data_IF_647931214316
#
_entry.id   IF_647931214316
#
_cell.length_a   1.000
_cell.length_b   1.000
_cell.length_c   1.000
_cell.angle_alpha   90.00
_cell.angle_beta   90.00
_cell.angle_gamma   90.00
#
_symmetry.space_group_name_H-M   'P 1'
#
loop_
_entity.id
_entity.type
_entity.pdbx_description
1 polymer ?
#
# COMPACT_ATOMS: atom_id res chain seq x y z
N UNK A 1 -17.11 24.68 18.54
CA UNK A 1 -17.33 23.87 18.85
C UNK A 1 -18.77 23.25 19.60
N UNK A 2 -19.39 24.64 19.79
CA UNK A 2 -20.62 24.43 20.46
C UNK A 2 -21.87 23.51 19.43
N UNK A 3 -21.58 23.70 18.35
CA UNK A 3 -22.60 23.30 17.13
C UNK A 3 -22.35 21.65 17.40
N UNK A 4 -21.95 20.88 17.28
CA UNK A 4 -21.77 19.51 17.14
C UNK A 4 -22.89 18.61 17.91
N UNK A 5 -22.54 19.37 19.62
CA UNK A 5 -22.96 18.98 20.70
C UNK A 5 -24.13 18.88 20.67
N UNK A 6 -25.08 19.83 19.82
CA UNK A 6 -26.29 19.79 19.52
C UNK A 6 -27.38 19.07 18.31
N UNK A 7 -26.14 18.25 17.70
CA UNK A 7 -26.60 17.50 16.36
C UNK A 7 -27.46 16.16 17.56
N UNK A 8 -28.20 15.91 16.66
CA UNK A 8 -28.84 14.00 17.28
C UNK A 8 -27.99 13.16 16.77
N UNK A 9 -27.79 11.92 18.10
CA UNK A 9 -27.00 10.85 17.89
C UNK A 9 -26.59 10.56 16.67
N UNK A 10 -27.69 10.36 15.95
CA UNK A 10 -27.81 9.39 14.55
C UNK A 10 -26.97 10.15 13.39
N UNK A 11 -27.15 11.93 13.35
CA UNK A 11 -25.91 12.51 12.45
C UNK A 11 -24.53 12.63 12.94
N UNK A 12 -24.22 12.57 13.94
CA UNK A 12 -22.91 12.06 14.45
C UNK A 12 -22.71 11.04 13.91
N UNK A 13 -23.00 9.61 14.15
CA UNK A 13 -22.66 8.24 13.69
C UNK A 13 -22.40 8.29 12.25
N UNK A 14 -23.81 9.37 11.36
CA UNK A 14 -23.53 9.53 9.90
C UNK A 14 -21.87 9.96 9.59
N UNK A 15 -21.73 11.34 10.34
CA UNK A 15 -20.51 11.76 9.95
C UNK A 15 -19.60 11.38 10.49
N UNK A 16 -19.70 10.18 11.53
CA UNK A 16 -18.14 9.43 11.88
C UNK A 16 -17.91 8.34 10.69
N UNK A 17 -18.76 8.37 10.15
CA UNK A 17 -17.94 7.24 8.43
C UNK A 17 -16.85 8.02 7.30
N UNK A 18 -16.60 9.70 7.93
CA UNK A 18 -16.03 9.99 7.07
C UNK A 18 -14.55 10.84 7.74
N UNK A 19 -14.56 10.33 9.85
CA UNK A 19 -13.35 10.80 10.16
C UNK A 19 -12.59 9.92 9.95
N UNK A 20 -11.40 10.62 9.92
CA UNK A 20 -10.32 9.78 10.30
C UNK A 20 -10.23 9.25 11.77
N UNK A 21 -8.71 7.93 11.64
CA UNK A 21 -8.33 7.66 13.19
C UNK A 21 -8.36 8.69 14.20
N UNK A 22 -8.02 9.43 14.09
CA UNK A 22 -7.14 10.69 14.86
C UNK A 22 -8.30 11.32 15.25
N UNK A 23 -9.06 11.95 13.83
CA UNK A 23 -10.26 12.47 14.55
C UNK A 23 -11.17 11.68 15.39
N UNK A 24 -11.56 10.13 15.16
CA UNK A 24 -12.18 9.72 15.96
C UNK A 24 -11.42 9.62 17.29
N UNK A 25 -9.97 9.58 17.42
CA UNK A 25 -9.82 9.93 19.10
C UNK A 25 -9.99 11.05 19.64
N UNK A 26 -9.56 12.01 19.16
CA UNK A 26 -9.95 13.45 19.15
C UNK A 26 -11.47 13.51 19.56
N UNK A 27 -12.35 12.79 19.08
CA UNK A 27 -13.99 12.88 19.42
C UNK A 27 -14.21 12.47 20.54
N UNK A 28 -13.26 11.30 21.06
CA UNK A 28 -13.04 10.53 22.78
C UNK A 28 -12.95 11.70 23.80
N UNK A 29 -11.53 12.18 23.12
CA UNK A 29 -11.32 13.84 24.56
C UNK A 29 -12.38 14.66 24.45
N UNK A 30 -13.06 14.94 23.99
CA UNK A 30 -14.03 16.24 23.68
C UNK A 30 -14.93 16.68 24.97
N UNK A 31 -15.99 15.72 24.74
CA UNK A 31 -17.20 16.00 26.28
C UNK A 31 -17.70 14.75 26.55
N UNK A 32 -18.26 14.70 27.45
CA UNK A 32 -19.14 13.18 27.80
C UNK A 32 -20.51 12.40 27.05
N UNK A 33 -20.88 13.91 26.35
CA UNK A 33 -21.84 13.34 25.37
C UNK A 33 -20.92 13.18 23.86
N UNK A 34 -20.17 13.69 23.61
CA UNK A 34 -19.32 12.25 22.35
C UNK A 34 -19.01 11.38 22.43
N UNK A 35 -18.28 11.31 24.14
CA UNK A 35 -17.68 9.92 24.02
C UNK A 35 -19.02 9.31 24.51
N UNK A 36 -20.18 9.43 24.99
CA UNK A 36 -20.91 8.20 25.43
C UNK A 36 -21.91 7.57 23.72
N UNK A 37 -21.66 8.76 22.56
CA UNK A 37 -21.72 8.25 21.27
C UNK A 37 -20.66 7.60 20.62
N UNK A 38 -19.16 7.13 21.26
CA UNK A 38 -18.13 6.23 20.64
C UNK A 38 -18.96 5.09 21.65
N UNK A 39 -19.71 5.18 22.30
CA UNK A 39 -19.87 3.33 23.49
C UNK A 39 -20.58 3.08 22.19
N UNK A 40 -21.39 3.43 21.08
CA UNK A 40 -22.02 2.43 20.30
C UNK A 40 -21.13 1.66 19.48
N UNK A 41 -21.79 0.64 19.37
CA UNK A 41 -20.85 -0.27 18.37
C UNK A 41 -20.93 0.12 17.09
N UNK A 42 -22.09 0.94 16.14
CA UNK A 42 -22.03 1.33 15.28
C UNK A 42 -21.22 2.60 14.94
N UNK A 43 -20.33 3.20 15.72
CA UNK A 43 -19.54 4.68 15.35
C UNK A 43 -17.78 3.64 14.69
N UNK A 44 -17.49 2.47 15.60
CA UNK A 44 -16.64 1.92 15.71
C UNK A 44 -16.65 1.06 14.54
N UNK A 45 -17.99 0.19 14.26
CA UNK A 45 -18.31 -0.81 12.59
C UNK A 45 -17.91 0.11 11.49
N UNK A 46 -18.30 1.37 11.74
CA UNK A 46 -18.59 2.57 10.53
C UNK A 46 -16.96 3.32 10.13
N UNK A 47 -16.25 3.09 11.35
CA UNK A 47 -14.77 4.11 11.34
C UNK A 47 -14.34 3.06 10.87
N UNK A 48 -14.61 1.57 11.41
CA UNK A 48 -13.37 -0.07 10.90
C UNK A 48 -13.60 -0.06 9.21
N UNK A 49 -14.89 0.12 9.06
CA UNK A 49 -15.40 0.01 7.49
C UNK A 49 -14.91 0.77 6.67
N UNK A 50 -15.04 2.45 7.32
CA UNK A 50 -14.16 3.41 6.24
C UNK A 50 -12.61 3.20 6.37
N UNK A 51 -12.01 2.36 7.38
CA UNK A 51 -10.89 2.13 7.12
C UNK A 51 -10.23 1.08 6.49
N UNK A 52 -11.26 0.06 6.44
CA UNK A 52 -11.02 -1.14 5.29
C UNK A 52 -11.46 -0.73 3.87
N UNK A 53 -12.24 0.24 3.45
CA UNK A 53 -12.71 0.81 1.96
C UNK A 53 -11.65 1.23 1.74
N UNK A 54 -10.51 2.34 2.51
CA UNK A 54 -9.54 3.41 2.37
C UNK A 54 -8.67 2.65 1.97
N UNK A 55 -7.94 2.03 2.60
CA UNK A 55 -6.90 1.22 2.67
C UNK A 55 -7.07 -0.34 1.94
N UNK A 56 -8.22 -0.45 1.64
CA UNK A 56 -8.41 -1.91 0.87
C UNK A 56 -8.63 -3.02 1.25
N UNK A 57 -8.28 -3.36 2.78
CA UNK A 57 -7.96 -4.59 3.83
C UNK A 57 -8.97 -5.30 3.60
N UNK A 58 -8.65 -6.37 3.19
CA UNK A 58 -9.63 -7.88 2.90
C UNK A 58 -10.15 -7.97 3.55
N UNK A 59 -11.69 -8.36 3.34
CA UNK A 59 -12.74 -8.90 4.51
C UNK A 59 -12.37 -9.98 5.33
N UNK A 60 -11.61 -10.93 4.40
CA UNK A 60 -11.57 -12.17 4.79
C UNK A 60 -10.59 -12.00 6.48
N UNK A 61 -9.66 -11.37 6.52
CA UNK A 61 -9.10 -10.97 7.50
C UNK A 61 -9.92 -10.80 8.75
N UNK A 62 -11.14 -10.04 9.25
CA UNK A 62 -12.03 -9.81 10.13
C UNK A 62 -13.31 -9.95 9.52
N UNK A 63 -14.07 -10.66 10.35
CA UNK A 63 -15.55 -10.52 10.48
C UNK A 63 -15.64 -9.29 11.48
N UNK A 64 -15.90 -7.95 10.90
CA UNK A 64 -16.37 -7.13 11.69
C UNK A 64 -18.01 -6.74 11.91
N UNK A 65 -18.80 -7.88 11.44
CA UNK A 65 -20.31 -7.66 11.22
C UNK A 65 -20.18 -8.29 12.72
N UNK A 66 -19.17 -9.95 13.11
CA UNK A 66 -19.26 -10.34 14.47
C UNK A 66 -18.45 -9.46 15.81
N UNK A 67 -17.65 -8.62 15.26
CA UNK A 67 -16.27 -8.04 16.28
C UNK A 67 -17.29 -7.15 17.44
N UNK A 68 -17.09 -7.76 18.32
CA UNK A 68 -17.25 -6.90 19.44
C UNK A 68 -16.97 -5.39 19.70
N UNK A 69 -17.24 -4.76 20.17
CA UNK A 69 -16.93 -2.91 20.54
C UNK A 69 -15.61 -2.98 20.59
N UNK A 70 -15.13 -3.88 21.76
CA UNK A 70 -13.91 -3.71 22.46
C UNK A 70 -12.98 -4.03 20.60
N UNK A 71 -13.05 -5.12 20.02
CA UNK A 71 -12.23 -5.52 19.42
C UNK A 71 -12.50 -4.39 17.66
N UNK A 72 -13.34 -3.69 17.52
CA UNK A 72 -13.58 -2.93 16.36
C UNK A 72 -12.83 -1.63 17.08
N UNK A 73 -12.67 -1.02 18.24
CA UNK A 73 -11.85 0.08 19.15
C UNK A 73 -10.82 -0.60 18.79
N UNK A 74 -9.68 -1.66 19.12
CA UNK A 74 -8.70 -2.05 19.26
C UNK A 74 -8.30 -2.18 17.56
N UNK A 75 -8.91 -2.29 16.49
CA UNK A 75 -9.00 -2.55 15.43
C UNK A 75 -8.24 -1.35 14.99
N UNK A 76 -9.44 -0.49 14.99
CA UNK A 76 -9.17 1.04 14.20
C UNK A 76 -8.07 1.59 14.93
N UNK A 77 -8.44 1.67 16.38
CA UNK A 77 -6.71 2.55 16.79
C UNK A 77 -5.39 2.06 16.52
N UNK A 78 -5.29 0.51 16.25
CA UNK A 78 -3.81 -0.05 16.11
C UNK A 78 -3.00 0.34 15.13
N UNK A 79 -3.29 0.69 13.84
CA UNK A 79 -2.07 1.85 12.97
C UNK A 79 -1.96 2.92 13.75
N UNK A 80 -2.56 4.31 14.00
CA UNK A 80 -1.96 4.89 14.81
C UNK A 80 -1.45 5.17 16.41
N UNK A 81 -1.45 3.90 17.23
CA UNK A 81 -1.06 3.45 18.25
C UNK A 81 0.52 3.01 17.64
N UNK A 82 0.49 2.16 16.82
CA UNK A 82 1.85 1.34 16.44
C UNK A 82 2.62 2.82 15.80
N UNK A 83 2.00 3.54 14.51
CA UNK A 83 2.55 4.87 14.12
C UNK A 83 3.11 5.88 15.31
N UNK A 84 2.49 5.77 16.43
CA UNK A 84 2.81 6.80 17.88
C UNK A 84 4.02 6.09 18.34
N UNK A 85 4.11 4.72 18.63
CA UNK A 85 4.84 3.92 18.67
C UNK A 85 6.11 4.15 18.32
N UNK A 86 6.42 4.13 16.79
CA UNK A 86 7.56 4.67 15.98
C UNK A 86 7.70 5.92 16.49
N UNK A 87 6.88 6.69 16.29
CA UNK A 87 7.49 8.53 16.52
C UNK A 87 8.27 8.68 17.36
N UNK A 88 7.66 8.09 18.62
CA UNK A 88 8.03 8.25 19.79
C UNK A 88 9.46 7.19 20.02
N UNK A 89 10.19 6.45 19.50
CA UNK A 89 10.89 5.28 19.88
C UNK A 89 10.48 4.54 21.01
N UNK A 90 9.33 4.27 20.72
CA UNK A 90 8.89 3.51 22.25
C UNK A 90 8.20 1.82 21.84
N UNK A 91 8.95 1.83 20.40
CA UNK A 91 8.35 0.63 19.85
C UNK A 91 9.43 -0.73 20.91
N UNK A 92 10.15 -0.60 20.64
CA UNK A 92 11.05 -1.61 22.32
C UNK A 92 10.28 -1.81 23.14
N UNK A 93 9.53 -0.66 24.15
CA UNK A 93 9.25 -0.88 25.02
C UNK A 93 7.41 -1.25 25.39
N UNK A 94 6.94 -1.28 24.34
CA UNK A 94 5.56 -1.68 23.52
C UNK A 94 5.62 -2.50 22.60
N UNK A 95 6.45 -3.12 22.42
CA UNK A 95 6.63 -4.42 21.51
C UNK A 95 8.02 -5.12 22.70
N UNK A 96 7.49 -6.73 23.35
CA UNK A 96 8.50 -7.11 24.16
C UNK A 96 9.48 -7.65 22.69
N UNK A 97 8.65 -7.99 21.67
CA UNK A 97 9.01 -8.69 20.37
C UNK A 97 10.29 -8.06 20.28
N UNK A 98 11.19 -8.69 19.77
CA UNK A 98 12.84 -8.45 18.87
C UNK A 98 11.68 -9.01 18.09
N UNK A 99 11.54 -8.68 16.96
CA UNK A 99 10.97 -8.96 15.60
C UNK A 99 12.41 -9.94 15.22
N UNK A 100 11.90 -11.47 15.46
CA UNK A 100 12.68 -12.74 15.21
C UNK A 100 13.33 -12.49 13.95
N UNK A 101 14.83 -11.97 14.07
CA UNK A 101 15.58 -13.02 12.77
C UNK A 101 15.16 -14.00 12.28
N UNK A 102 14.28 -14.05 10.84
CA UNK A 102 14.58 -15.30 10.53
C UNK A 102 15.74 -16.44 10.42
N UNK A 103 15.18 -17.36 11.16
CA UNK A 103 15.85 -18.56 11.35
C UNK A 103 16.21 -19.19 9.81
N UNK A 104 17.12 -18.19 9.13
CA UNK A 104 17.21 -18.95 7.71
C UNK A 104 18.33 -20.06 7.27
N UNK A 105 19.46 -20.05 8.41
CA UNK A 105 20.54 -20.55 8.61
C UNK A 105 22.18 -19.83 8.18
N UNK A 106 21.75 -18.56 7.64
CA UNK A 106 22.47 -17.89 6.79
C UNK A 106 23.06 -16.58 8.84
N UNK A 107 24.25 -16.97 8.46
CA UNK A 107 25.27 -15.36 9.40
C UNK A 107 24.39 -14.45 9.08
N UNK A 108 23.49 -13.95 9.51
CA UNK A 108 22.81 -12.26 8.82
C UNK A 108 23.79 -11.28 9.94
N UNK A 109 24.89 -10.63 9.04
CA UNK A 109 25.27 -9.32 9.95
C UNK A 109 24.96 -7.80 9.51
N UNK A 110 24.85 -7.28 10.35
CA UNK A 110 24.40 -5.71 9.66
C UNK A 110 22.83 -5.43 8.94
N UNK A 111 22.17 -6.54 9.58
CA UNK A 111 20.45 -6.30 9.22
C UNK A 111 19.96 -5.08 9.39
N UNK A 112 19.75 -3.95 8.30
CA UNK A 112 18.60 -2.83 8.90
C UNK A 112 17.76 -3.11 8.54
N UNK A 113 16.34 -2.32 9.01
CA UNK A 113 14.99 -2.12 8.08
C UNK A 113 15.01 -1.17 7.39
N UNK A 114 14.60 -0.97 6.24
CA UNK A 114 15.02 0.22 5.19
C UNK A 114 13.69 0.68 4.94
N UNK A 115 12.44 0.00 4.77
CA UNK A 115 11.22 0.45 4.91
C UNK A 115 10.20 -0.78 5.54
N UNK A 116 9.00 -0.20 6.43
CA UNK A 116 8.06 -1.11 6.67
C UNK A 116 6.46 -0.38 6.48
N UNK A 117 5.71 -1.11 5.95
CA UNK A 117 4.36 -0.78 6.09
C UNK A 117 3.47 -1.73 6.69
N UNK A 118 2.71 -1.21 7.85
CA UNK A 118 1.55 -1.31 8.77
C UNK A 118 0.35 -1.86 7.35
N UNK A 119 0.30 -3.06 7.24
CA UNK A 119 -1.32 -3.79 6.15
C UNK A 119 -2.34 -2.57 7.34
N UNK A 120 -3.18 -2.11 6.84
CA UNK A 120 -4.42 -1.08 7.70
C UNK A 120 -4.92 -2.31 8.37
N UNK A 121 -5.80 -1.98 9.31
CA UNK A 121 -6.13 -2.89 10.68
C UNK A 121 -4.93 -3.54 11.03
N UNK A 122 -3.93 -3.10 11.07
CA UNK A 122 -2.84 -3.52 12.06
C UNK A 122 -2.10 -4.41 12.11
N UNK A 123 -2.88 -5.93 11.66
CA UNK A 123 -2.22 -6.97 12.19
C UNK A 123 -1.13 -7.36 11.34
N UNK A 124 -1.04 -7.21 10.05
CA UNK A 124 0.20 -7.83 9.36
C UNK A 124 1.15 -6.20 8.68
N UNK A 125 2.86 -7.00 9.43
CA UNK A 125 3.70 -5.96 9.06
C UNK A 125 4.78 -6.78 7.74
N UNK A 126 4.48 -5.49 6.73
CA UNK A 126 5.41 -6.12 6.04
C UNK A 126 7.03 -5.12 6.02
N UNK A 127 8.16 -5.77 6.16
CA UNK A 127 9.41 -5.25 5.99
C UNK A 127 10.10 -5.54 4.88
N UNK A 128 10.68 -4.53 4.49
CA UNK A 128 11.86 -4.42 3.62
C UNK A 128 12.89 -4.45 4.33
N UNK A 129 13.93 -5.32 3.99
CA UNK A 129 15.30 -5.02 5.07
C UNK A 129 16.29 -5.30 3.92
N UNK A 130 17.37 -4.85 4.41
CA UNK A 130 19.28 -4.99 4.11
C UNK A 130 20.24 -5.60 4.87
N UNK A 131 21.18 -6.46 4.51
CA UNK A 131 22.06 -6.62 5.37
C UNK A 131 23.61 -7.51 4.51
N UNK A 132 24.09 -8.25 4.85
CA UNK A 132 25.48 -8.94 4.72
C UNK A 132 24.86 -10.45 4.89
N UNK A 133 25.02 -11.23 4.22
CA UNK A 133 24.86 -12.84 4.55
C UNK A 133 26.49 -13.10 3.84
N UNK A 134 27.23 -14.19 4.37
CA UNK A 134 28.50 -14.50 4.23
C UNK A 134 29.17 -13.61 3.42
N UNK A 135 28.82 -12.21 3.19
CA UNK A 135 29.86 -10.77 2.80
C UNK A 135 29.29 -10.38 1.65
N UNK A 136 28.43 -11.08 1.36
CA UNK A 136 27.34 -10.95 0.01
C UNK A 136 25.97 -10.27 0.37
N UNK A 137 25.54 -8.54 -0.44
CA UNK A 137 24.55 -7.85 0.02
C UNK A 137 23.85 -9.16 -0.18
N UNK A 138 22.78 -8.77 1.05
CA UNK A 138 21.10 -9.59 0.88
C UNK A 138 19.98 -8.57 1.40
N UNK A 139 19.04 -8.42 0.55
CA UNK A 139 17.56 -8.02 0.13
C UNK A 139 17.22 -9.10 1.01
N UNK A 140 16.09 -8.44 1.66
CA UNK A 140 14.29 -9.60 2.08
C UNK A 140 13.34 -8.67 2.14
N UNK A 141 12.22 -9.70 2.12
CA UNK A 141 10.82 -9.41 2.64
C UNK A 141 10.37 -9.64 3.80
N UNK A 142 10.10 -9.54 4.32
CA UNK A 142 9.65 -10.15 5.94
C UNK A 142 7.78 -9.80 5.75
N UNK A 143 7.17 -10.69 6.40
CA UNK A 143 5.49 -10.51 6.64
C UNK A 143 5.50 -11.24 7.57
N UNK A 144 5.20 -9.94 8.62
CA UNK A 144 4.76 -10.63 10.12
C UNK A 144 3.53 -10.42 10.32
N UNK A 145 3.03 -11.32 10.64
CA UNK A 145 1.35 -11.87 11.76
C UNK A 145 1.57 -11.27 12.98
N UNK A 146 1.26 -9.89 13.25
CA UNK A 146 1.51 -8.97 14.12
C UNK A 146 -0.11 -9.05 15.21
N UNK A 147 0.03 -10.06 16.02
CA UNK A 147 -1.36 -9.72 16.79
C UNK A 147 -1.67 -9.18 18.48
N UNK A 148 -2.11 -8.83 19.48
CA UNK A 148 -2.13 -7.72 20.27
C UNK A 148 -2.77 -8.81 21.30
N UNK A 149 -2.25 -10.24 21.33
CA UNK A 149 -2.69 -10.71 22.59
C UNK A 149 -3.22 -10.42 24.37
N UNK A 150 -2.32 -9.13 24.47
CA UNK A 150 -2.64 -8.52 25.96
C UNK A 150 -2.99 -6.48 25.34
N UNK A 151 -3.06 -6.17 26.07
CA UNK A 151 -3.86 -4.34 25.94
C UNK A 151 -2.19 -3.67 25.32
N UNK A 152 -1.32 -4.01 26.09
CA UNK A 152 -0.41 -3.23 25.57
C UNK A 152 1.14 -4.05 24.97
N UNK A 153 1.00 -5.10 24.57
CA UNK A 153 1.69 -5.45 24.04
C UNK A 153 1.46 -6.67 22.58
N UNK A 154 2.74 -5.73 21.62
CA UNK A 154 2.42 -6.73 20.03
C UNK A 154 2.89 -8.36 20.31
N UNK A 155 2.59 -9.54 19.75
CA UNK A 155 2.90 -10.36 19.71
C UNK A 155 3.57 -10.40 18.11
N UNK A 156 4.52 -11.28 17.47
CA UNK A 156 4.54 -11.77 15.70
C UNK A 156 4.60 -13.30 16.57
N UNK A 157 3.29 -13.53 15.69
CA UNK A 157 3.11 -15.26 15.98
C UNK A 157 3.38 -16.12 14.82
N UNK A 158 3.62 -15.19 13.40
CA UNK A 158 4.01 -15.87 12.14
C UNK A 158 4.15 -15.12 11.49
N UNK A 159 5.40 -15.38 10.51
CA UNK A 159 6.13 -14.77 9.37
C UNK A 159 6.61 -15.62 8.32
N UNK A 160 6.66 -14.57 7.43
CA UNK A 160 6.87 -15.08 5.98
C UNK A 160 8.56 -14.97 5.77
N UNK A 161 9.41 -15.15 5.02
CA UNK A 161 10.31 -14.75 4.54
C UNK A 161 10.59 -15.14 3.40
N UNK A 162 11.34 -13.76 2.54
CA UNK A 162 11.67 -13.94 0.71
C UNK A 162 12.82 -13.22 0.75
N UNK A 163 13.47 -13.58 0.22
CA UNK A 163 15.06 -13.63 -0.09
C UNK A 163 15.11 -13.04 -1.58
N UNK A 164 15.60 -11.60 -1.35
CA UNK A 164 15.79 -10.97 -2.76
C UNK A 164 17.14 -11.25 -3.25
N UNK A 165 17.39 -12.29 -4.31
CA UNK A 165 18.55 -12.47 -4.68
C UNK A 165 18.67 -11.36 -5.74
N UNK A 166 20.16 -10.68 -5.29
CA UNK A 166 21.11 -9.49 -6.33
C UNK A 166 20.46 -8.27 -6.25
N UNK A 167 19.69 -8.07 -5.13
CA UNK A 167 18.83 -7.16 -4.74
C UNK A 167 20.01 -5.86 -4.74
N UNK A 168 20.12 -4.41 -5.08
CA UNK A 168 21.03 -3.30 -4.48
C UNK A 168 19.94 -2.45 -3.85
N UNK A 169 18.84 -2.45 -4.20
CA UNK A 169 18.17 -1.26 -3.77
C UNK A 169 16.93 -1.86 -4.06
N UNK A 170 15.54 -1.85 -2.78
CA UNK A 170 14.20 -2.20 -3.34
C UNK A 170 13.16 -1.45 -2.57
N UNK A 171 12.20 -0.95 -2.91
CA UNK A 171 11.09 -0.53 -1.93
C UNK A 171 9.78 -1.29 -2.16
N UNK A 172 9.48 -1.22 -1.26
CA UNK A 172 8.11 -2.21 -0.87
C UNK A 172 6.55 -1.38 -0.99
N UNK A 173 5.72 -2.11 -1.75
CA UNK A 173 3.82 -1.78 -1.45
C UNK A 173 3.42 -2.83 -1.09
N UNK A 174 2.07 -2.20 -0.27
CA UNK A 174 1.32 -3.61 -0.65
C UNK A 174 -0.15 -3.25 -0.82
N UNK A 175 -1.31 -4.01 -1.11
CA UNK A 175 -2.50 -3.79 -1.99
C UNK A 175 -2.90 -5.06 -1.45
N UNK A 176 -4.03 -4.98 -1.92
CA UNK A 176 -5.14 -6.14 -1.61
C UNK A 176 -5.07 -7.00 -2.84
N UNK A 177 -5.60 -8.14 -2.69
CA UNK A 177 -6.03 -9.47 -3.40
C UNK A 177 -6.75 -8.95 -4.25
N UNK A 178 -6.98 -8.89 -5.81
CA UNK A 178 -8.50 -8.60 -6.16
C UNK A 178 -9.54 -9.48 -6.02
N UNK A 179 -9.42 -10.46 -5.22
CA UNK A 179 -10.27 -11.52 -4.96
C UNK A 179 -11.00 -11.10 -3.77
N UNK A 180 -9.86 -10.01 -2.89
CA UNK A 180 -10.28 -9.60 -1.82
C UNK A 180 -10.22 -10.65 -0.58
N UNK A 181 -9.74 -11.58 -0.41
CA UNK A 181 -8.84 -12.75 0.13
C UNK A 181 -7.63 -12.62 0.83
N UNK A 182 -6.73 -12.19 0.34
CA UNK A 182 -5.28 -11.94 0.82
C UNK A 182 -5.05 -10.24 0.35
N UNK A 183 -3.26 -10.03 0.30
CA UNK A 183 -2.77 -9.17 -0.11
C UNK A 183 -1.50 -9.44 -0.96
N UNK A 184 -1.73 -8.59 -2.00
CA UNK A 184 -0.67 -8.30 -2.64
C UNK A 184 0.60 -7.76 -2.26
N UNK A 185 2.13 -8.00 -2.44
CA UNK A 185 3.06 -7.34 -1.95
C UNK A 185 4.01 -6.84 -3.22
N UNK A 186 4.43 -5.98 -3.55
CA UNK A 186 5.16 -5.51 -4.80
C UNK A 186 6.01 -5.28 -4.05
N UNK A 187 7.25 -6.06 -5.01
CA UNK A 187 8.78 -5.42 -4.26
C UNK A 187 9.07 -4.96 -5.82
N UNK A 188 9.74 -3.93 -5.71
CA UNK A 188 10.58 -3.25 -7.01
C UNK A 188 11.98 -3.47 -6.29
N UNK A 189 12.55 -4.30 -7.85
CA UNK A 189 14.16 -4.86 -7.13
C UNK A 189 14.85 -3.74 -8.45
N UNK A 190 16.10 -3.40 -8.01
CA UNK A 190 17.54 -3.03 -8.92
C UNK A 190 18.50 -4.02 -8.68
N UNK A 191 18.84 -4.95 -9.95
CA UNK A 191 19.56 -5.50 -9.96
C UNK A 191 21.17 -4.96 -10.14
N UNK A 192 22.05 -5.67 -9.27
CA UNK A 192 23.53 -5.44 -9.42
C UNK A 192 24.12 -5.77 -10.65
N UNK A 193 23.63 -7.40 -11.34
CA UNK A 193 24.28 -7.68 -12.35
C UNK A 193 23.17 -8.31 -13.19
N UNK A 194 22.57 -7.81 -14.13
CA UNK A 194 23.39 -6.67 -14.96
C UNK A 194 23.07 -5.62 -14.38
N UNK A 195 23.75 -4.65 -14.43
CA UNK A 195 23.59 -3.30 -14.23
C UNK A 195 22.55 -2.79 -14.29
N UNK A 196 21.71 -1.91 -13.62
CA UNK A 196 21.06 -1.19 -14.33
C UNK A 196 19.50 -1.89 -14.83
N UNK A 197 19.53 -3.29 -14.35
CA UNK A 197 18.05 -4.13 -14.80
C UNK A 197 17.45 -3.39 -13.76
N UNK A 198 15.82 -3.58 -13.93
CA UNK A 198 14.82 -3.20 -13.54
C UNK A 198 13.26 -4.20 -12.57
N UNK A 199 13.41 -4.44 -11.80
CA UNK A 199 12.32 -5.84 -12.06
C UNK A 199 11.59 -5.64 -11.30
N UNK A 200 9.97 -5.39 -11.59
CA UNK A 200 9.10 -5.23 -10.23
C UNK A 200 8.70 -6.94 -10.25
N UNK A 201 8.17 -7.32 -9.23
CA UNK A 201 7.48 -8.75 -8.67
C UNK A 201 6.16 -8.50 -7.87
N UNK A 202 5.29 -9.16 -8.10
CA UNK A 202 4.06 -8.98 -7.52
C UNK A 202 3.78 -10.52 -6.88
N UNK A 203 3.98 -10.27 -5.23
CA UNK A 203 4.11 -11.84 -4.54
C UNK A 203 2.27 -11.43 -3.66
N UNK A 204 1.81 -12.97 -3.56
CA UNK A 204 0.18 -13.14 -3.00
C UNK A 204 0.86 -13.73 -1.42
N UNK A 205 -0.02 -13.21 -0.93
CA UNK A 205 -0.01 -13.51 0.49
C UNK A 205 -1.98 -14.11 1.24
N UNK A 206 -1.20 -14.83 1.31
CA UNK A 206 -3.03 -15.64 1.50
C UNK A 206 -2.73 -16.18 3.21
N UNK A 207 -3.67 -14.89 4.07
CA UNK A 207 -3.58 -14.75 5.35
C UNK A 207 -4.66 -15.92 6.33
N UNK A 208 -5.44 -16.45 5.12
CA UNK A 208 -6.39 -18.11 5.68
C UNK A 208 -5.31 -19.26 6.19
N UNK A 209 -4.31 -18.89 5.84
CA UNK A 209 -3.30 -20.22 5.65
C UNK A 209 -1.95 -20.33 6.54
N UNK A 210 -2.28 -19.99 7.82
CA UNK A 210 -1.38 -19.44 8.29
C UNK A 210 -0.09 -19.93 8.90
N UNK A 211 -0.29 -21.60 8.41
CA UNK A 211 0.64 -22.77 8.63
C UNK A 211 1.75 -22.66 7.76
N UNK A 212 1.10 -21.74 6.34
CA UNK A 212 2.06 -21.60 5.28
C UNK A 212 2.34 -20.53 4.68
N UNK A 213 2.35 -19.52 5.57
CA UNK A 213 2.59 -18.18 5.24
C UNK A 213 3.62 -17.85 4.47
N UNK A 214 3.30 -17.55 2.90
CA UNK A 214 4.36 -18.30 2.03
C UNK A 214 3.87 -16.91 0.89
N UNK A 215 5.23 -16.26 0.67
CA UNK A 215 4.96 -15.14 -0.45
C UNK A 215 4.97 -16.22 -1.76
N UNK A 216 3.50 -15.76 -2.50
CA UNK A 216 3.76 -16.76 -3.96
C UNK A 216 3.93 -15.98 -4.92
N UNK A 217 4.97 -15.87 -5.66
CA UNK A 217 5.07 -14.85 -6.82
C UNK A 217 4.18 -15.20 -7.89
N UNK A 218 3.28 -14.14 -8.13
CA UNK A 218 2.03 -14.32 -8.71
C UNK A 218 2.62 -13.83 -10.35
N UNK A 219 3.50 -12.65 -10.91
CA UNK A 219 3.55 -12.03 -11.71
C UNK A 219 5.44 -11.53 -11.36
N UNK A 220 5.75 -10.90 -12.79
CA UNK A 220 7.19 -10.35 -12.95
C UNK A 220 6.82 -9.63 -13.77
N UNK A 221 8.05 -8.46 -14.16
CA UNK A 221 8.23 -7.61 -15.19
C UNK A 221 9.81 -7.13 -14.60
N UNK A 222 10.24 -6.91 -15.84
CA UNK A 222 11.55 -6.56 -16.04
C UNK A 222 11.52 -5.55 -16.81
N UNK A 223 12.38 -4.38 -16.79
CA UNK A 223 12.63 -3.10 -17.53
C UNK A 223 14.00 -2.82 -17.71
N UNK A 224 14.16 -2.32 -19.05
CA UNK A 224 15.54 -2.21 -19.24
C UNK A 224 16.12 -0.63 -18.62
N UNK A 225 15.40 0.01 -18.73
CA UNK A 225 15.74 1.31 -17.90
C UNK A 225 15.50 1.54 -16.27
N UNK A 226 16.45 1.90 -15.64
CA UNK A 226 15.97 2.28 -14.32
C UNK A 226 15.52 3.63 -14.09
N UNK A 227 14.39 3.74 -13.11
CA UNK A 227 13.45 4.75 -13.02
C UNK A 227 14.45 6.01 -12.47
N UNK A 228 13.88 7.55 -13.04
CA UNK A 228 14.82 8.20 -12.32
C UNK A 228 14.42 8.21 -10.88
N UNK A 229 13.10 8.43 -10.93
CA UNK A 229 12.76 8.76 -9.53
C UNK A 229 11.86 7.27 -9.05
N UNK A 230 12.07 6.64 -7.78
CA UNK A 230 10.98 5.70 -7.36
C UNK A 230 9.88 5.62 -6.66
N UNK A 231 8.90 5.94 -6.75
CA UNK A 231 7.78 6.46 -6.33
C UNK A 231 6.89 5.51 -5.73
N UNK A 232 6.26 5.64 -4.74
CA UNK A 232 5.09 4.84 -4.19
C UNK A 232 4.24 4.10 -5.02
N UNK A 233 4.62 3.30 -5.15
CA UNK A 233 3.58 1.76 -5.91
C UNK A 233 2.36 1.96 -5.55
N UNK A 234 1.33 2.62 -6.20
CA UNK A 234 -0.34 2.43 -5.95
C UNK A 234 -0.85 1.42 -6.67
N UNK A 235 -1.94 0.53 -6.16
CA UNK A 235 -2.62 -0.43 -6.71
C UNK A 235 -3.95 -0.04 -6.74
N UNK A 236 -4.79 -0.56 -7.65
CA UNK A 236 -5.83 -0.43 -7.65
C UNK A 236 -6.68 -1.44 -8.36
N UNK A 237 -7.62 -2.62 -7.84
CA UNK A 237 -8.03 -3.58 -8.51
C UNK A 237 -6.21 -4.45 -8.81
N UNK A 238 -6.21 -4.88 -10.35
CA UNK A 238 -4.43 -4.99 -11.13
C UNK A 238 -3.95 -4.02 -11.61
N UNK A 239 -4.29 -2.90 -11.67
CA UNK A 239 -2.86 -2.02 -11.98
C UNK A 239 -2.41 -1.22 -10.80
N UNK A 240 -1.21 -1.60 -11.43
CA UNK A 240 -0.23 -0.72 -10.22
C UNK A 240 0.31 0.37 -11.51
N UNK A 241 0.50 1.66 -10.59
CA UNK A 241 0.95 2.43 -11.29
C UNK A 241 2.30 3.08 -10.43
N UNK A 242 3.68 3.41 -11.05
CA UNK A 242 4.58 3.96 -10.59
C UNK A 242 4.97 4.76 -11.99
N UNK A 243 5.80 6.13 -10.63
CA UNK A 243 5.92 7.40 -11.40
C UNK A 243 7.83 6.66 -12.25
N UNK A 244 7.85 6.62 -13.27
CA UNK A 244 8.56 6.15 -13.95
C UNK A 244 10.45 6.88 -14.26
N UNK A 245 9.79 8.22 -14.40
CA UNK A 245 10.59 9.61 -14.30
C UNK A 245 10.08 10.95 -13.88
N UNK A 246 10.41 12.23 -13.95
CA UNK A 246 9.75 13.62 -14.01
C UNK A 246 8.86 13.80 -15.02
N UNK A 247 8.92 12.58 -15.83
CA UNK A 247 7.75 13.05 -17.29
C UNK A 247 6.71 11.72 -17.64
N UNK A 248 7.02 10.87 -17.07
CA UNK A 248 6.89 9.25 -17.34
C UNK A 248 6.11 9.10 -16.08
N UNK A 249 4.65 7.99 -16.39
CA UNK A 249 3.87 7.37 -15.71
C UNK A 249 3.86 5.75 -16.13
N UNK A 250 4.35 4.83 -15.31
CA UNK A 250 4.70 3.76 -15.68
C UNK A 250 3.30 2.70 -15.29
N UNK A 251 2.54 1.84 -15.86
CA UNK A 251 0.84 1.49 -15.79
C UNK A 251 1.52 -0.25 -15.95
N UNK A 252 1.09 -0.90 -14.63
CA UNK A 252 1.37 -2.24 -14.69
C UNK A 252 -0.02 -2.66 -14.97
N UNK A 253 -0.49 -3.83 -15.70
CA UNK A 253 -1.49 -4.36 -14.82
C UNK A 253 -1.11 -5.57 -15.13
N UNK A 254 -0.58 -6.36 -13.54
CA UNK A 254 0.35 -7.50 -13.18
C UNK A 254 -0.69 -8.61 -13.46
N UNK A 255 -2.01 -8.14 -13.11
CA UNK A 255 -3.11 -9.98 -13.55
C UNK A 255 -2.50 -10.40 -14.90
N UNK A 256 -2.87 -9.56 -15.64
CA UNK A 256 -3.19 -9.62 -17.37
C UNK A 256 -1.43 -9.52 -18.05
N UNK A 257 -0.77 -9.04 -17.03
CA UNK A 257 0.56 -9.27 -17.70
C UNK A 257 1.02 -7.99 -18.97
N UNK A 258 0.08 -7.28 -18.51
CA UNK A 258 0.16 -5.77 -19.66
C UNK A 258 0.74 -4.91 -18.90
N UNK A 259 1.51 -4.05 -19.86
CA UNK A 259 2.16 -2.43 -19.14
C UNK A 259 1.79 -1.36 -20.27
N UNK A 260 1.97 -0.26 -19.79
CA UNK A 260 2.05 1.12 -20.52
C UNK A 260 2.86 2.37 -20.01
N UNK A 261 3.46 2.89 -20.81
CA UNK A 261 3.81 4.16 -20.51
C UNK A 261 3.33 5.06 -20.88
N UNK A 262 2.87 6.56 -19.76
CA UNK A 262 2.15 7.47 -20.19
C UNK A 262 3.09 8.60 -19.80
N UNK A 263 2.81 9.34 -21.08
CA UNK A 263 4.45 10.63 -21.42
C UNK A 263 3.07 11.75 -21.09
N UNK A 264 3.01 12.92 -20.47
CA UNK A 264 2.20 14.12 -20.60
C UNK A 264 2.18 14.97 -19.36
N UNK A 265 1.48 15.74 -19.18
CA UNK A 265 1.06 16.60 -17.82
C UNK A 265 0.21 15.74 -16.88
N UNK A 266 0.71 15.48 -15.65
CA UNK A 266 0.41 14.52 -14.61
C UNK A 266 -0.95 14.67 -13.82
N UNK A 267 -1.43 15.79 -14.69
CA UNK A 267 -3.11 16.08 -13.42
C UNK A 267 -3.69 14.98 -13.24
N UNK A 268 -4.39 14.44 -14.20
CA UNK A 268 -5.27 13.20 -14.57
C UNK A 268 -5.24 12.05 -15.93
N UNK A 269 -5.24 11.11 -15.30
CA UNK A 269 -5.05 10.01 -16.50
C UNK A 269 -6.15 9.18 -15.79
N UNK A 270 -7.34 8.60 -17.05
CA UNK A 270 -8.34 8.17 -16.85
C UNK A 270 -7.78 6.30 -17.80
N UNK A 271 -7.70 5.45 -16.82
CA UNK A 271 -7.09 4.13 -16.81
C UNK A 271 -8.89 2.94 -16.96
N UNK A 272 -9.24 2.48 -17.94
CA UNK A 272 -10.63 1.38 -17.73
C UNK A 272 -11.08 2.02 -16.61
N UNK A 273 -12.10 2.63 -16.68
CA UNK A 273 -12.89 3.89 -15.78
C UNK A 273 -12.58 3.67 -14.35
N UNK A 274 -11.29 4.07 -14.21
CA UNK A 274 -9.89 4.59 -13.04
C UNK A 274 -9.51 5.50 -13.43
N UNK A 275 -9.77 6.77 -12.45
CA UNK A 275 -9.29 8.29 -12.60
C UNK A 275 -8.07 7.79 -11.78
N UNK A 276 -6.66 8.31 -12.02
CA UNK A 276 -5.76 8.45 -11.78
C UNK A 276 -5.27 9.84 -11.80
N UNK A 277 -5.39 10.80 -10.73
CA UNK A 277 -5.18 11.95 -10.75
C UNK A 277 -3.32 11.92 -9.53
N UNK A 278 -2.57 12.95 -9.90
CA UNK A 278 -1.38 12.47 -9.35
C UNK A 278 -1.41 14.27 -8.44
N UNK A 279 -0.92 13.80 -7.70
CA UNK A 279 -1.28 15.36 -5.85
C UNK A 279 0.43 16.00 -6.50
N UNK A 280 0.48 16.99 -5.90
CA UNK A 280 1.62 17.95 -6.46
C UNK A 280 2.98 16.41 -5.23
N UNK A 281 2.68 16.46 -4.53
CA UNK A 281 3.72 15.47 -3.99
C UNK A 281 4.33 13.90 -4.24
N UNK A 282 3.20 13.82 -5.78
CA UNK A 282 3.50 12.28 -6.44
C UNK A 282 2.56 11.62 -5.69
N UNK A 283 1.64 11.51 -4.96
CA UNK A 283 0.83 11.23 -4.72
C UNK A 283 -0.52 10.52 -5.68
N UNK A 284 -0.73 9.32 -6.02
CA UNK A 284 -1.73 8.79 -6.68
C UNK A 284 -3.05 9.04 -5.79
N UNK A 285 -3.89 9.54 -6.55
CA UNK A 285 -5.06 9.43 -6.23
C UNK A 285 -5.99 8.86 -7.05
N UNK A 286 -6.90 7.51 -6.93
CA UNK A 286 -7.48 6.61 -7.73
C UNK A 286 -9.18 6.81 -7.49
N UNK A 287 -9.75 6.86 -8.37
CA UNK A 287 -10.91 6.84 -8.00
C UNK A 287 -11.77 6.29 -9.47
N UNK A 288 -13.00 6.01 -9.00
CA UNK A 288 -13.89 5.05 -9.99
C UNK A 288 -14.78 6.29 -10.43
N UNK A 289 -14.41 7.08 -11.92
CA UNK A 289 -15.00 8.25 -12.22
C UNK A 289 -15.72 7.21 -13.73
N UNK A 290 -16.46 8.18 -13.66
CA UNK A 290 -17.40 7.99 -14.45
C UNK A 290 -17.01 9.04 -15.89
N UNK A 291 -16.13 8.40 -16.86
CA UNK A 291 -15.28 10.06 -17.47
C UNK A 291 -16.45 10.24 -18.59
N UNK A 292 -16.32 11.55 -18.64
CA UNK A 292 -16.73 11.84 -20.30
C UNK A 292 -15.58 12.00 -20.88
N UNK A 293 -14.05 12.28 -20.87
CA UNK A 293 -12.92 11.92 -21.22
C UNK A 293 -12.16 10.47 -21.23
N UNK A 294 -12.08 9.51 -21.73
CA UNK A 294 -11.26 8.87 -22.01
C UNK A 294 -9.86 9.22 -22.48
N UNK A 295 -8.45 8.95 -21.81
CA UNK A 295 -7.30 8.70 -22.40
C UNK A 295 -7.36 7.48 -22.91
N UNK A 296 -7.13 6.85 -23.96
CA UNK A 296 -6.98 5.60 -24.72
C UNK A 296 -5.43 5.03 -23.99
N UNK A 297 -4.97 4.82 -23.45
CA UNK A 297 -4.22 3.79 -23.71
C UNK A 297 -3.42 2.93 -24.11
N UNK A 298 -2.07 3.14 -25.42
CA UNK A 298 -1.59 2.39 -25.96
C UNK A 298 -1.31 1.13 -25.02
N UNK A 299 -1.99 -0.14 -24.83
CA UNK A 299 -1.23 -1.45 -23.72
C UNK A 299 0.03 -1.94 -25.17
N UNK A 300 0.93 -1.92 -24.80
CA UNK A 300 1.86 -2.79 -25.19
C UNK A 300 1.67 -4.32 -24.72
N UNK A 301 1.51 -4.92 -25.57
CA UNK A 301 1.09 -6.32 -25.85
C UNK A 301 2.16 -7.39 -26.57
N UNK A 302 2.78 -7.03 -26.14
CA UNK A 302 4.57 -8.00 -26.70
C UNK A 302 5.44 -8.51 -25.28
N UNK A 303 5.99 -9.36 -25.39
CA UNK A 303 7.57 -9.45 -24.51
C UNK A 303 8.68 -8.59 -25.05
N UNK A 304 9.07 -7.81 -24.29
CA UNK A 304 9.87 -6.88 -24.01
C UNK A 304 10.90 -7.06 -24.42
N UNK A 305 11.38 -8.19 -25.07
CA UNK A 305 12.62 -8.62 -26.04
C UNK A 305 12.68 -7.44 -27.40
N UNK A 306 11.63 -7.43 -28.21
CA UNK A 306 11.30 -6.80 -29.73
C UNK A 306 10.77 -5.66 -29.85
N UNK A 307 10.11 -4.94 -28.83
CA UNK A 307 10.29 -3.48 -28.63
C UNK A 307 11.17 -2.90 -28.69
N UNK A 308 12.17 -3.22 -27.43
CA UNK A 308 13.49 -2.33 -27.05
C UNK A 308 14.44 -2.65 -27.91
N UNK A 309 15.11 -3.62 -28.93
CA UNK A 309 16.02 -3.33 -30.29
C UNK A 309 15.66 -2.51 -30.87
N UNK A 310 14.08 -2.45 -31.18
CA UNK A 310 14.13 -1.15 -32.66
C UNK A 310 13.39 0.44 -32.50
N UNK A 311 13.61 0.72 -30.87
CA UNK A 311 13.37 2.35 -30.60
C UNK A 311 14.58 2.69 -30.12
N UNK A 312 15.21 3.70 -30.62
CA UNK A 312 16.01 4.81 -30.21
C UNK A 312 14.76 5.76 -29.82
N UNK A 313 13.51 5.50 -29.90
CA UNK A 313 12.65 7.10 -29.56
C UNK A 313 11.50 5.71 -29.45
N UNK A 314 10.66 6.40 -28.12
CA UNK A 314 9.94 5.65 -27.87
C UNK A 314 8.60 6.14 -28.84
N UNK A 315 7.54 5.73 -28.97
CA UNK A 315 5.97 5.97 -29.39
C UNK A 315 5.52 6.93 -28.24
N UNK A 316 5.65 8.48 -29.17
CA UNK A 316 4.92 9.13 -27.85
C UNK A 316 3.51 9.33 -28.38
N UNK A 317 2.31 9.15 -27.48
CA UNK A 317 1.42 9.38 -27.53
C UNK A 317 1.00 10.75 -27.13
N UNK A 318 1.37 11.80 -28.62
CA UNK A 318 0.82 13.12 -28.65
C UNK A 318 -0.57 12.96 -27.81
N UNK A 319 -1.20 13.96 -27.04
CA UNK A 319 -2.33 14.50 -26.25
C UNK A 319 -2.51 15.50 -27.51
N UNK A 320 -3.77 15.85 -28.38
CA UNK A 320 -3.89 17.14 -29.40
C UNK A 320 -3.98 18.01 -27.96
N UNK A 321 -3.19 19.29 -28.66
CA UNK A 321 -3.25 20.85 -27.52
C UNK A 321 -4.75 21.19 -27.72
N UNK A 322 -5.30 21.37 -26.72
CA UNK A 322 -6.46 21.75 -26.58
C UNK A 322 -6.04 23.44 -26.70
N UNK A 323 -6.85 24.30 -27.61
CA UNK A 323 -6.78 25.99 -28.09
C UNK A 323 -7.23 26.18 -26.46
N UNK A 324 -6.42 26.94 -25.90
CA UNK A 324 -7.03 27.86 -24.58
C UNK A 324 -7.58 28.85 -25.39
N UNK A 325 -8.98 28.74 -25.24
CA UNK A 325 -9.57 29.96 -25.67
C UNK A 325 -9.70 30.75 -24.40
N UNK A 326 -8.71 32.02 -24.90
CA UNK A 326 -8.73 33.01 -23.83
C UNK A 326 -10.28 33.75 -24.08
N UNK A 327 -11.20 33.80 -22.98
CA UNK A 327 -12.47 34.31 -23.21
C UNK A 327 -12.83 34.69 -21.47
N UNK A 328 -12.55 35.42 -20.41
CA UNK A 328 -13.45 36.45 -20.17
C UNK A 328 -13.10 37.39 -19.62
N UNK A 329 -12.93 39.16 -19.50
CA UNK A 329 -12.95 39.80 -18.47
C UNK A 329 -11.87 40.39 -17.54
#
# INVERSE_FOLDING_TARGET
MASIVRLAPELILSISKYLSVTEAVLFLSCCRYLHSITENRHFWLNLAQYMWSRYNIPHSTCDLSAASTLELRRTVARPYRFQRAIIKKNLTRRSPVKLERPNTGLKWIGFGCMEAILIPGGRWLVTLSEGYGNDEPMSAVVVYDIRMPAEKNFAVVAHSFLHLEQASYSSITVAPDPAGLGFMVFVQIIHVNPVNKFSLVAYKLDPLQPATLALERVASLEMLDQPAYIGPLRVAGTLLAHLYTEQKLFIWDWANGRYGVYQGDYNIIVLDAVLVTIEEDGALLVDNAQPEKMIKLSWLESPIEEHLKSTSDPLVIETPAVPMEAEFL
#
